data_IF_984520738208
#
_entry.id   IF_984520738208
#
_cell.length_a   1.000
_cell.length_b   1.000
_cell.length_c   1.000
_cell.angle_alpha   90.00
_cell.angle_beta   90.00
_cell.angle_gamma   90.00
#
_symmetry.space_group_name_H-M   'P 1'
#
loop_
_entity.id
_entity.type
_entity.pdbx_description
1 polymer ?
#
# COMPACT_ATOMS: atom_id res chain seq x y z
N UNK A 1 16.66 -5.16 18.61
CA UNK A 1 15.21 -5.70 18.48
C UNK A 1 15.22 -5.87 16.94
N UNK A 2 14.18 -7.29 16.60
CA UNK A 2 14.53 -7.57 15.36
C UNK A 2 12.84 -6.79 14.51
N UNK A 3 13.68 -5.80 13.85
CA UNK A 3 12.37 -5.59 13.08
C UNK A 3 11.94 -6.32 11.75
N UNK A 4 11.08 -7.55 12.34
CA UNK A 4 10.02 -7.55 11.49
C UNK A 4 9.67 -7.17 10.63
N UNK A 5 10.35 -6.92 9.53
CA UNK A 5 9.50 -5.95 8.28
C UNK A 5 10.63 -5.37 7.44
N UNK A 6 9.51 -4.55 6.84
CA UNK A 6 10.40 -4.06 5.32
C UNK A 6 10.53 -2.21 6.05
N UNK A 7 11.90 -2.02 5.83
CA UNK A 7 12.31 -0.60 5.86
C UNK A 7 12.70 -0.20 4.72
N UNK A 8 11.59 0.56 3.75
CA UNK A 8 12.01 1.42 2.49
C UNK A 8 12.77 2.88 3.22
N UNK A 9 13.75 3.40 2.47
CA UNK A 9 14.14 4.66 2.79
C UNK A 9 13.21 6.38 2.49
N UNK A 10 12.61 6.85 3.53
CA UNK A 10 11.45 7.67 3.31
C UNK A 10 12.28 8.77 2.18
N UNK A 11 10.95 9.35 1.37
CA UNK A 11 11.52 10.62 0.50
C UNK A 11 11.48 11.98 1.48
N UNK A 12 13.08 12.09 1.38
CA UNK A 12 13.29 13.78 1.68
C UNK A 12 14.33 13.45 2.76
N UNK A 13 14.75 12.41 3.18
CA UNK A 13 15.62 12.05 4.01
C UNK A 13 16.95 12.75 3.27
N UNK A 14 17.55 13.29 3.98
CA UNK A 14 19.26 13.44 3.14
C UNK A 14 20.50 12.45 3.60
N UNK A 15 20.51 11.73 2.49
CA UNK A 15 21.48 10.95 2.60
C UNK A 15 23.08 11.12 2.55
N UNK A 16 23.75 11.93 3.33
CA UNK A 16 24.50 11.97 3.80
C UNK A 16 25.73 10.78 3.26
N UNK A 17 25.91 10.13 2.89
CA UNK A 17 26.25 9.09 2.62
C UNK A 17 25.69 7.36 1.73
N UNK A 18 26.67 6.44 1.04
CA UNK A 18 25.75 5.67 0.86
C UNK A 18 25.92 4.46 1.42
N UNK A 19 27.12 4.16 2.44
CA UNK A 19 27.27 2.87 3.15
C UNK A 19 26.90 3.46 4.30
N UNK A 20 26.16 4.56 4.97
CA UNK A 20 25.12 4.45 6.42
C UNK A 20 23.92 3.66 5.71
N UNK A 21 23.27 3.93 4.46
CA UNK A 21 22.30 3.27 4.09
C UNK A 21 22.42 1.69 3.89
N UNK A 22 23.54 1.49 3.45
CA UNK A 22 23.40 -0.29 2.38
C UNK A 22 22.75 -1.34 3.69
N UNK A 23 23.20 -1.33 5.12
CA UNK A 23 22.50 -2.03 6.35
C UNK A 23 21.06 -1.92 6.94
N UNK A 24 21.26 -0.82 6.98
CA UNK A 24 19.49 -0.64 7.47
C UNK A 24 18.25 -0.98 6.66
N UNK A 25 18.24 -0.39 5.43
CA UNK A 25 16.89 -0.77 4.66
C UNK A 25 17.06 -1.78 4.13
N UNK A 26 15.72 -2.46 3.20
CA UNK A 26 15.45 -3.58 2.79
C UNK A 26 15.80 -2.88 1.19
N UNK A 27 16.51 -4.11 0.45
CA UNK A 27 17.22 -4.31 -0.68
C UNK A 27 16.06 -4.91 -1.79
N UNK A 28 15.52 -3.85 -2.54
CA UNK A 28 15.20 -4.74 -3.88
C UNK A 28 16.05 -5.68 -4.43
N UNK A 29 15.17 -6.80 -4.29
CA UNK A 29 16.26 -8.10 -5.33
C UNK A 29 15.97 -8.04 -6.99
N UNK A 30 16.77 -7.61 -7.55
CA UNK A 30 17.00 -6.68 -8.89
C UNK A 30 18.10 -7.13 -9.31
N UNK A 31 18.28 -8.28 -10.70
CA UNK A 31 19.26 -8.38 -11.28
C UNK A 31 19.19 -8.14 -13.20
N UNK A 32 20.21 -8.04 -13.49
CA UNK A 32 19.88 -7.60 -14.94
C UNK A 32 19.10 -7.91 -15.68
N UNK A 33 18.67 -9.43 -15.61
CA UNK A 33 17.42 -10.32 -16.10
C UNK A 33 16.05 -9.70 -15.13
N UNK A 34 15.92 -9.37 -14.41
CA UNK A 34 14.80 -8.90 -13.78
C UNK A 34 13.87 -8.16 -15.01
N UNK A 35 12.45 -8.51 -15.02
CA UNK A 35 11.40 -7.84 -15.60
C UNK A 35 11.27 -6.41 -15.16
N UNK A 36 11.21 -5.62 -16.20
CA UNK A 36 10.63 -4.28 -15.91
C UNK A 36 9.23 -3.99 -16.00
N UNK A 37 8.54 -3.70 -14.82
CA UNK A 37 7.32 -3.04 -14.96
C UNK A 37 6.87 -1.96 -15.30
N UNK A 38 5.95 -1.86 -16.15
CA UNK A 38 5.72 -0.54 -17.04
C UNK A 38 4.14 -0.35 -16.16
N UNK A 39 3.29 -1.62 -16.31
CA UNK A 39 2.23 -1.29 -15.34
C UNK A 39 1.70 -1.96 -14.93
N UNK A 40 1.40 -1.62 -13.32
CA UNK A 40 0.66 -3.00 -12.59
C UNK A 40 -0.72 -3.26 -12.88
N UNK A 41 -1.41 -4.31 -13.13
CA UNK A 41 -2.60 -4.51 -13.24
C UNK A 41 -3.83 -4.21 -11.91
N UNK A 42 -3.08 -4.36 -10.59
CA UNK A 42 -3.64 -3.90 -9.24
C UNK A 42 -3.73 -2.36 -9.22
N UNK A 43 -2.63 -1.41 -9.51
CA UNK A 43 -2.58 -0.32 -9.61
C UNK A 43 -4.20 0.22 -10.88
N UNK A 44 -4.35 -0.24 -11.90
CA UNK A 44 -5.09 0.08 -12.97
C UNK A 44 -6.48 0.13 -12.85
N UNK A 45 -6.73 -0.98 -11.58
CA UNK A 45 -7.99 -1.29 -11.48
C UNK A 45 -8.32 -0.74 -10.15
N UNK A 46 -7.44 -0.35 -8.81
CA UNK A 46 -7.81 0.70 -8.28
C UNK A 46 -8.14 2.07 -8.93
N UNK A 47 -7.69 2.74 -9.94
CA UNK A 47 -7.89 3.67 -10.68
C UNK A 47 -9.26 3.64 -11.01
N UNK A 48 -9.73 2.35 -11.29
CA UNK A 48 -10.79 1.84 -11.74
C UNK A 48 -12.06 1.88 -10.83
N UNK A 49 -11.77 1.49 -9.04
CA UNK A 49 -12.33 1.47 -8.08
C UNK A 49 -12.69 3.09 -7.78
N UNK A 50 -11.73 3.97 -7.89
CA UNK A 50 -11.61 5.64 -7.44
C UNK A 50 -12.65 6.21 -8.99
N UNK A 51 -12.84 5.86 -10.21
CA UNK A 51 -13.80 6.40 -10.40
C UNK A 51 -15.21 5.74 -10.87
N UNK A 52 -15.03 4.67 -10.00
CA UNK A 52 -16.35 4.05 -9.71
C UNK A 52 -17.06 5.02 -8.57
N UNK A 53 -16.20 5.09 -7.27
CA UNK A 53 -16.64 5.49 -6.40
C UNK A 53 -16.93 7.24 -6.50
N UNK A 54 -16.39 7.79 -7.69
CA UNK A 54 -16.83 8.88 -8.32
C UNK A 54 -18.51 8.55 -9.05
N UNK A 55 -18.85 7.54 -9.10
CA UNK A 55 -20.02 7.30 -10.28
C UNK A 55 -19.98 7.13 -11.66
N UNK A 56 -18.28 6.90 -11.90
CA UNK A 56 -18.08 6.79 -13.36
C UNK A 56 -17.77 5.74 -13.58
N UNK A 57 -18.69 5.01 -15.00
CA UNK A 57 -19.21 3.88 -15.12
C UNK A 57 -17.55 3.18 -15.95
N UNK A 58 -16.84 2.40 -14.62
CA UNK A 58 -15.71 2.01 -14.81
C UNK A 58 -15.61 0.49 -15.02
N UNK A 59 -16.93 -0.41 -15.07
CA UNK A 59 -17.17 -1.52 -15.19
C UNK A 59 -17.33 -2.47 -14.10
N UNK A 60 -17.58 -1.67 -13.27
CA UNK A 60 -17.93 -2.41 -12.07
C UNK A 60 -18.10 -1.58 -10.84
N UNK A 61 -18.77 -2.22 -10.06
CA UNK A 61 -19.05 -1.13 -8.56
C UNK A 61 -17.77 -1.40 -7.48
N UNK A 62 -17.38 0.25 -6.58
CA UNK A 62 -15.85 0.75 -6.68
C UNK A 62 -15.61 -0.62 -5.67
N UNK A 63 -16.18 -1.08 -4.43
CA UNK A 63 -16.04 -1.97 -3.94
C UNK A 63 -15.56 -2.89 -4.57
N UNK A 64 -15.94 -4.13 -5.14
CA UNK A 64 -15.84 -5.05 -6.25
C UNK A 64 -14.61 -4.82 -6.96
N UNK A 65 -14.28 -3.43 -7.75
CA UNK A 65 -12.84 -3.07 -8.08
C UNK A 65 -11.97 -3.09 -7.18
N UNK A 66 -11.75 -2.80 -5.74
CA UNK A 66 -11.28 -2.51 -4.73
C UNK A 66 -10.47 -4.11 -3.85
N UNK A 67 -11.62 -4.69 -3.89
CA UNK A 67 -11.15 -6.52 -4.02
C UNK A 67 -10.55 -6.71 -4.90
N UNK A 68 -11.14 -6.77 -5.98
CA UNK A 68 -10.12 -7.10 -7.30
C UNK A 68 -8.58 -6.69 -7.06
N UNK A 69 -8.44 -5.19 -7.15
CA UNK A 69 -7.17 -4.64 -7.00
C UNK A 69 -6.12 -5.29 -5.90
N UNK A 70 -6.63 -5.44 -4.68
CA UNK A 70 -5.93 -6.32 -3.66
C UNK A 70 -5.64 -7.76 -4.27
N UNK A 71 -6.53 -8.16 -4.37
CA UNK A 71 -6.36 -10.06 -5.06
C UNK A 71 -5.08 -9.75 -6.24
N UNK A 72 -5.72 -8.71 -7.33
CA UNK A 72 -4.55 -8.64 -8.62
C UNK A 72 -3.08 -8.49 -7.32
N UNK A 73 -2.82 -7.41 -6.35
CA UNK A 73 -1.65 -7.69 -6.30
C UNK A 73 -1.03 -8.35 -5.31
N UNK A 74 -1.66 -9.15 -4.48
CA UNK A 74 -1.61 -10.63 -3.77
C UNK A 74 -1.49 -12.03 -5.05
N UNK A 75 -2.01 -11.95 -6.22
CA UNK A 75 -1.04 -12.92 -7.62
C UNK A 75 -0.28 -12.75 -8.10
N UNK A 76 0.17 -11.21 -8.17
CA UNK A 76 1.17 -10.74 -8.86
C UNK A 76 2.68 -10.99 -7.92
N UNK A 77 2.59 -11.04 -6.61
CA UNK A 77 3.28 -10.97 -5.47
C UNK A 77 3.64 -12.64 -5.33
N UNK A 78 2.63 -13.36 -5.65
CA UNK A 78 2.86 -14.66 -5.18
C UNK A 78 2.12 -15.19 -3.43
N UNK A 79 1.38 -13.70 -2.97
CA UNK A 79 0.95 -14.04 -1.44
C UNK A 79 -0.86 -14.38 -1.74
N UNK A 80 -1.44 -15.52 -0.71
CA UNK A 80 -2.35 -16.21 -0.46
C UNK A 80 -3.11 -14.96 0.70
N UNK A 81 -4.05 -15.51 0.49
CA UNK A 81 -5.18 -14.50 2.01
C UNK A 81 -5.58 -13.33 1.21
N UNK A 82 -5.95 -13.07 -0.08
CA UNK A 82 -6.69 -11.60 0.15
C UNK A 82 -7.96 -11.04 0.39
N UNK A 83 -8.44 -12.75 0.13
CA UNK A 83 -9.94 -12.42 1.08
C UNK A 83 -9.64 -11.83 2.38
N UNK A 84 -9.16 -12.66 3.30
CA UNK A 84 -8.77 -12.41 4.60
C UNK A 84 -8.47 -10.94 4.79
N UNK A 85 -7.67 -10.99 3.76
CA UNK A 85 -7.29 -9.18 4.20
C UNK A 85 -8.16 -7.88 3.81
N UNK A 86 -8.80 -8.29 2.77
CA UNK A 86 -10.07 -7.50 2.46
C UNK A 86 -11.10 -7.42 3.40
N UNK A 87 -11.18 -8.57 4.36
CA UNK A 87 -12.10 -8.89 5.19
C UNK A 87 -12.05 -8.13 6.53
N UNK A 88 -10.29 -7.58 7.31
CA UNK A 88 -9.62 -6.80 7.97
C UNK A 88 -10.65 -5.70 8.35
N UNK A 89 -10.85 -5.46 9.32
CA UNK A 89 -11.62 -4.40 9.89
C UNK A 89 -10.67 -3.77 11.18
N UNK A 90 -9.69 -4.17 11.49
CA UNK A 90 -9.26 -3.47 12.55
C UNK A 90 -7.41 -3.26 12.19
N UNK A 91 -7.07 -3.66 11.35
CA UNK A 91 -5.77 -3.11 10.69
C UNK A 91 -5.38 -2.20 9.83
N UNK A 92 -5.02 -1.02 10.22
CA UNK A 92 -4.26 0.13 9.83
C UNK A 92 -2.76 0.45 9.83
N UNK A 93 -2.83 1.46 8.62
CA UNK A 93 -1.20 1.56 8.28
C UNK A 93 -0.60 1.98 9.50
N UNK A 94 0.52 1.36 9.45
CA UNK A 94 1.23 1.21 10.78
C UNK A 94 2.73 2.57 11.08
N UNK A 95 3.07 2.83 11.95
CA UNK A 95 3.82 4.12 11.80
C UNK A 95 5.11 3.79 11.30
N UNK A 96 5.92 5.14 10.86
CA UNK A 96 6.97 4.52 10.08
C UNK A 96 8.08 4.72 11.37
N UNK A 97 8.81 3.87 11.35
CA UNK A 97 10.20 3.36 12.40
C UNK A 97 11.43 3.44 11.47
N UNK A 98 11.98 4.51 11.31
CA UNK A 98 13.63 4.63 11.03
C UNK A 98 14.32 3.42 11.50
N UNK A 99 15.15 2.80 11.08
CA UNK A 99 16.11 1.64 11.32
C UNK A 99 17.51 2.43 11.68
N UNK A 100 17.30 3.53 11.29
CA UNK A 100 18.92 4.63 11.30
C UNK A 100 18.42 5.55 11.92
N UNK A 101 17.34 6.89 11.83
CA UNK A 101 17.36 8.01 12.21
C UNK A 101 15.59 8.10 13.46
N UNK A 102 16.22 8.10 14.41
CA UNK A 102 14.83 8.43 15.28
C UNK A 102 14.00 10.15 14.82
N UNK A 103 14.82 10.88 14.52
CA UNK A 103 14.07 12.09 14.18
C UNK A 103 13.25 11.91 13.14
N UNK A 104 13.38 10.55 12.01
CA UNK A 104 12.75 10.95 11.22
C UNK A 104 11.52 9.96 11.56
N UNK A 105 11.47 8.75 12.97
CA UNK A 105 9.89 8.79 13.15
C UNK A 105 8.84 9.13 12.68
N UNK A 106 8.19 8.74 12.66
CA UNK A 106 6.32 9.32 13.04
C UNK A 106 5.66 8.79 13.81
N UNK A 107 5.58 9.62 14.92
CA UNK A 107 4.87 8.85 15.97
C UNK A 107 3.07 8.43 15.77
N UNK A 108 2.99 7.46 15.13
CA UNK A 108 1.37 6.90 15.33
C UNK A 108 1.61 7.02 13.74
N UNK A 109 0.07 6.38 13.16
CA UNK A 109 -0.13 5.90 11.98
C UNK A 109 -0.75 7.15 11.30
N UNK A 110 -0.26 7.60 9.67
CA UNK A 110 -0.82 8.44 9.34
C UNK A 110 -1.77 8.50 9.16
N UNK A 111 -2.81 7.51 8.80
CA UNK A 111 -3.76 7.52 8.84
C UNK A 111 -4.73 6.17 9.90
N UNK A 112 -5.76 6.19 9.97
CA UNK A 112 -6.89 5.45 10.73
C UNK A 112 -7.67 4.58 9.96
N UNK A 113 -7.34 4.44 8.40
CA UNK A 113 -8.58 3.63 7.88
C UNK A 113 -7.93 2.37 7.67
N UNK A 114 -9.00 1.39 8.23
CA UNK A 114 -9.16 -0.04 8.19
C UNK A 114 -9.10 -0.33 6.41
N UNK A 115 -8.82 -1.46 6.62
CA UNK A 115 -8.62 -2.22 5.07
C UNK A 115 -10.10 -2.75 4.63
N UNK A 116 -11.14 -3.21 5.38
CA UNK A 116 -12.43 -3.48 4.55
C UNK A 116 -13.27 -2.38 4.34
N UNK A 117 -13.87 -2.61 3.21
CA UNK A 117 -14.67 -1.50 2.62
C UNK A 117 -16.04 -1.29 3.61
N UNK A 118 -16.54 -0.16 3.61
CA UNK A 118 -17.30 0.37 4.32
C UNK A 118 -18.60 0.58 3.88
N UNK A 119 -19.68 0.15 3.83
CA UNK A 119 -21.20 0.12 3.13
C UNK A 119 -21.66 1.54 4.01
N UNK A 120 -22.43 2.48 2.30
CA UNK A 120 -23.31 3.27 2.32
C UNK A 120 -22.53 5.07 2.28
N UNK A 121 -23.72 5.73 1.71
CA UNK A 121 -22.92 7.38 0.94
C UNK A 121 -22.62 7.91 2.29
N UNK A 122 -22.39 8.04 3.15
CA UNK A 122 -21.69 8.64 4.11
C UNK A 122 -20.27 8.12 4.05
N UNK A 123 -19.31 7.24 3.87
CA UNK A 123 -18.62 6.43 4.23
C UNK A 123 -17.84 6.97 2.32
N UNK A 124 -18.10 7.90 1.85
CA UNK A 124 -17.15 8.43 0.40
C UNK A 124 -15.84 8.60 0.59
N UNK A 125 -15.90 9.65 1.54
CA UNK A 125 -14.55 9.80 1.73
C UNK A 125 -13.36 8.94 2.60
N UNK A 126 -13.87 7.89 3.40
CA UNK A 126 -12.88 7.07 4.01
C UNK A 126 -12.78 5.65 3.14
N UNK A 127 -13.74 5.69 1.85
CA UNK A 127 -13.28 4.42 1.31
C UNK A 127 -12.35 5.07 -0.20
N UNK A 128 -12.37 6.41 -0.25
CA UNK A 128 -11.30 7.14 -1.11
C UNK A 128 -10.01 6.87 -0.49
N UNK A 129 -9.80 7.09 0.77
CA UNK A 129 -8.90 6.89 1.36
C UNK A 129 -8.20 5.32 1.55
N UNK A 130 -9.56 4.37 1.81
CA UNK A 130 -8.48 3.25 1.53
C UNK A 130 -8.04 3.14 0.44
N UNK A 131 -8.56 3.56 -1.11
CA UNK A 131 -8.44 2.99 -2.44
C UNK A 131 -6.72 3.60 -2.18
N UNK A 132 -6.57 4.49 -1.60
CA UNK A 132 -5.63 5.80 -2.26
C UNK A 132 -4.30 5.22 -1.19
N UNK A 133 -4.49 4.56 0.42
CA UNK A 133 -3.77 3.64 1.00
C UNK A 133 -3.41 2.65 0.44
N UNK A 134 -4.40 1.94 -0.22
CA UNK A 134 -3.60 0.63 -0.74
C UNK A 134 -3.21 1.09 -2.24
N UNK A 135 -3.08 1.84 -2.68
CA UNK A 135 -2.55 1.97 -4.18
C UNK A 135 -1.22 2.35 -3.82
N UNK A 136 -0.57 3.00 -2.92
CA UNK A 136 0.82 3.06 -2.37
C UNK A 136 1.59 2.84 -1.56
#
# INVERSE_FOLDING_TARGET
>A
MEVDGYAGIRIGIDVRTKDEKIGAYSKPIITSTSPYMWMNAAEITFLRAEGALWGWNMGGEAKDLYNQAIALSFEQYGVTGADTYTANTTDMPQAYDDPQYEYTDYEGPRSTITIAWEEGDNYFERNLERIITQKW
#
